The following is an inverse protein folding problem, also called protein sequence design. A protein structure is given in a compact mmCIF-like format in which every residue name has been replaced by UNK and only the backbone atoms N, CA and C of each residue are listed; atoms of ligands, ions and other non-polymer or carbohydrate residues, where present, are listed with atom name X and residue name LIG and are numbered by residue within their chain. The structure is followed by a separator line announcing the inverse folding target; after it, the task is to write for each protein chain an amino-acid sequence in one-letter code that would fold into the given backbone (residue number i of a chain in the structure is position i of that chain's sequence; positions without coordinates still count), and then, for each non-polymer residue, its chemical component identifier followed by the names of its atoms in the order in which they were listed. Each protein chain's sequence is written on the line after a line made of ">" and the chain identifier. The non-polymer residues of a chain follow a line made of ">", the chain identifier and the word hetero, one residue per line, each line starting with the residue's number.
data_IF_721661010048
#
_entry.id   IF_721661010048
#
_cell.length_a   1.000
_cell.length_b   1.000
_cell.length_c   1.000
_cell.angle_alpha   90.00
_cell.angle_beta   90.00
_cell.angle_gamma   90.00
#
_symmetry.space_group_name_H-M   'P 1'
#
loop_
_entity.id
_entity.type
_entity.pdbx_description
1 polymer ?
#
# COMPACT_ATOMS: atom_id res chain seq x y z
N UNK A 1 -12.19 11.96 20.94
CA UNK A 1 -11.95 12.89 21.80
C UNK A 1 -12.70 13.43 22.73
N UNK A 2 -12.67 12.35 24.23
CA UNK A 2 -13.73 12.68 24.88
C UNK A 2 -13.64 14.37 24.94
N UNK A 3 -14.98 14.89 24.54
CA UNK A 3 -15.28 16.50 25.90
C UNK A 3 -15.90 16.22 27.34
N UNK A 4 -14.65 16.82 28.05
CA UNK A 4 -14.48 17.14 29.11
C UNK A 4 -15.35 18.32 29.54
N UNK A 5 -16.58 17.80 29.81
CA UNK A 5 -17.68 18.82 30.26
C UNK A 5 -17.23 19.35 32.14
N UNK A 6 -16.12 19.87 32.31
CA UNK A 6 -16.08 20.26 33.61
C UNK A 6 -17.60 21.47 33.73
N UNK A 7 -17.94 20.64 34.54
CA UNK A 7 -19.63 21.80 34.96
C UNK A 7 -18.85 23.03 35.81
N UNK A 8 -18.57 24.05 35.39
CA UNK A 8 -18.11 25.30 36.16
C UNK A 8 -19.22 25.31 37.78
N UNK A 9 -18.23 25.03 38.65
CA UNK A 9 -18.68 24.91 39.95
C UNK A 9 -18.81 26.52 40.42
N UNK A 10 -20.32 26.70 40.56
CA UNK A 10 -20.98 27.73 40.75
C UNK A 10 -21.15 27.44 42.44
N UNK A 11 -19.82 28.78 43.42
CA UNK A 11 -19.76 28.18 44.46
C UNK A 11 -21.38 28.54 45.03
N UNK A 12 -22.00 27.23 45.90
CA UNK A 12 -23.25 27.36 46.28
C UNK A 12 -22.57 28.09 47.66
N UNK A 13 -23.24 29.20 48.43
CA UNK A 13 -22.76 29.26 49.96
C UNK A 13 -24.41 28.68 50.52
N UNK A 14 -23.58 27.97 52.23
CA UNK A 14 -24.03 26.84 52.60
C UNK A 14 -24.38 27.01 53.76
N UNK A 15 -25.15 28.02 54.63
CA UNK A 15 -25.43 27.87 55.63
C UNK A 15 -25.90 26.36 56.83
N UNK A 16 -25.19 26.14 57.69
CA UNK A 16 -25.01 25.58 58.49
C UNK A 16 -24.42 23.65 58.10
N UNK A 17 -24.26 22.70 59.19
CA UNK A 17 -23.67 21.75 58.39
C UNK A 17 -24.58 20.45 57.96
N UNK A 18 -25.93 20.87 58.21
CA UNK A 18 -26.08 19.71 58.11
C UNK A 18 -26.87 20.05 56.15
N UNK A 19 -26.81 21.53 55.96
CA UNK A 19 -26.84 22.14 54.90
C UNK A 19 -25.79 21.58 53.85
N UNK A 20 -24.33 21.42 54.13
CA UNK A 20 -23.53 21.29 53.92
C UNK A 20 -23.31 19.62 53.43
N UNK A 21 -23.56 18.67 54.15
CA UNK A 21 -23.68 17.32 54.45
C UNK A 21 -24.61 17.12 53.11
N UNK A 22 -25.94 17.36 53.18
CA UNK A 22 -26.91 17.28 52.21
C UNK A 22 -26.56 17.65 50.90
N UNK A 23 -25.71 19.04 50.41
CA UNK A 23 -25.09 19.15 49.43
C UNK A 23 -23.66 17.89 48.87
N UNK A 24 -22.99 17.80 50.06
CA UNK A 24 -21.81 16.93 49.78
C UNK A 24 -22.63 15.64 49.27
N UNK A 25 -23.56 14.73 49.46
CA UNK A 25 -24.47 13.24 49.23
C UNK A 25 -25.03 13.56 48.06
N UNK A 26 -25.76 15.17 47.94
CA UNK A 26 -26.03 15.15 46.12
C UNK A 26 -24.79 14.97 45.28
N UNK A 27 -23.85 16.12 45.30
CA UNK A 27 -22.52 15.98 44.67
C UNK A 27 -22.03 14.86 44.48
N UNK A 28 -21.93 13.79 45.77
CA UNK A 28 -21.82 12.67 45.49
C UNK A 28 -21.87 11.93 44.79
N UNK A 29 -23.76 11.96 44.49
CA UNK A 29 -24.57 10.92 43.74
C UNK A 29 -24.42 11.79 42.78
N UNK A 30 -24.73 12.82 42.12
CA UNK A 30 -24.13 13.43 40.94
C UNK A 30 -22.63 13.07 40.16
N UNK A 31 -21.88 12.90 41.19
CA UNK A 31 -20.79 12.74 40.37
C UNK A 31 -20.38 10.86 40.17
N UNK A 32 -21.30 10.16 40.92
CA UNK A 32 -21.79 8.36 40.38
C UNK A 32 -22.22 8.59 39.51
N UNK A 33 -23.23 8.94 39.38
CA UNK A 33 -24.14 9.25 38.45
C UNK A 33 -23.24 9.90 36.87
N UNK A 34 -22.60 10.91 36.99
CA UNK A 34 -21.79 11.16 36.10
C UNK A 34 -20.61 10.34 35.11
N UNK A 35 -20.30 9.62 36.28
CA UNK A 35 -19.53 8.09 36.24
C UNK A 35 -19.87 7.28 34.97
N UNK A 36 -21.13 7.38 34.94
CA UNK A 36 -22.17 6.67 33.92
C UNK A 36 -21.98 7.58 32.55
N UNK A 37 -20.75 7.40 32.23
CA UNK A 37 -20.31 7.95 30.92
C UNK A 37 -21.26 7.28 30.11
N UNK A 38 -21.97 7.59 29.27
CA UNK A 38 -22.55 6.84 27.93
C UNK A 38 -22.08 7.12 26.83
N UNK A 39 -20.40 6.31 26.72
CA UNK A 39 -19.77 6.32 25.28
C UNK A 39 -20.81 6.96 24.58
N UNK A 40 -20.64 8.39 23.93
CA UNK A 40 -21.55 8.95 23.00
C UNK A 40 -20.48 8.90 21.71
N UNK A 41 -20.83 7.71 21.36
CA UNK A 41 -20.13 7.36 19.48
C UNK A 41 -20.09 8.51 18.66
N UNK A 42 -18.92 8.90 18.59
CA UNK A 42 -18.20 10.00 17.82
C UNK A 42 -17.75 9.27 16.64
N UNK A 43 -18.85 9.52 15.83
CA UNK A 43 -17.77 8.72 13.91
C UNK A 43 -16.59 9.68 13.95
N UNK A 44 -15.72 9.04 13.79
CA UNK A 44 -14.54 10.16 13.67
C UNK A 44 -14.05 9.75 12.00
N UNK A 45 -14.24 10.11 11.05
CA UNK A 45 -13.40 10.60 9.50
C UNK A 45 -12.88 11.51 9.13
N UNK A 46 -11.63 10.72 8.72
CA UNK A 46 -10.80 11.89 8.19
C UNK A 46 -10.17 11.62 6.74
N UNK A 47 -9.66 12.95 6.26
CA UNK A 47 -9.44 13.18 4.58
C UNK A 47 -8.10 12.98 4.81
N UNK A 48 -7.35 12.57 3.54
CA UNK A 48 -6.42 12.13 3.90
C UNK A 48 -5.89 12.43 2.39
N UNK A 49 -4.80 13.23 2.18
CA UNK A 49 -4.08 13.51 0.51
C UNK A 49 -2.49 13.12 1.11
N UNK A 50 -2.54 12.48 -0.04
CA UNK A 50 -0.59 12.05 -0.09
C UNK A 50 -0.30 12.01 -1.40
N UNK A 51 1.11 12.88 -1.51
CA UNK A 51 1.23 13.07 -2.88
C UNK A 51 2.97 12.14 -3.06
N UNK A 52 3.26 11.79 -3.70
CA UNK A 52 4.49 10.75 -4.16
C UNK A 52 5.10 11.65 -5.58
N UNK A 53 6.45 11.40 -5.27
CA UNK A 53 7.02 12.21 -6.74
C UNK A 53 8.28 11.74 -6.22
N UNK A 54 8.75 10.58 -7.31
CA UNK A 54 9.92 9.76 -7.95
C UNK A 54 10.80 10.70 -9.35
N UNK A 55 11.71 10.84 -8.64
CA UNK A 55 12.59 10.72 -10.58
C UNK A 55 13.56 10.43 -10.81
N UNK A 56 14.24 9.35 -11.33
CA UNK A 56 15.12 8.80 -11.40
C UNK A 56 15.84 8.68 -12.65
N UNK A 57 17.02 8.80 -13.18
CA UNK A 57 18.04 8.86 -14.03
C UNK A 57 18.78 7.50 -13.96
N UNK A 58 18.73 6.82 -15.51
CA UNK A 58 19.99 5.53 -15.26
C UNK A 58 21.10 5.74 -16.60
N UNK A 59 22.12 5.40 -16.43
CA UNK A 59 22.84 5.88 -17.20
C UNK A 59 23.84 4.20 -17.22
N UNK A 60 24.18 4.00 -18.35
CA UNK A 60 24.96 2.79 -18.44
C UNK A 60 26.20 3.63 -19.38
N UNK A 61 27.48 2.90 -18.71
CA UNK A 61 28.77 3.52 -19.19
C UNK A 61 29.81 2.37 -19.65
N UNK A 62 30.04 1.87 -20.88
CA UNK A 62 31.12 1.28 -20.69
C UNK A 62 32.16 1.59 -21.70
N UNK A 63 33.21 1.36 -21.91
CA UNK A 63 34.74 1.67 -22.33
C UNK A 63 35.16 0.68 -22.76
N UNK A 64 36.09 0.71 -23.95
CA UNK A 64 36.99 -0.80 -24.74
C UNK A 64 36.30 -2.10 -24.70
N UNK A 65 35.18 -2.10 -25.51
CA UNK A 65 34.27 -2.56 -25.12
C UNK A 65 34.49 -3.77 -26.35
N UNK A 66 34.64 -5.01 -26.40
CA UNK A 66 35.20 -6.19 -27.77
C UNK A 66 34.05 -5.81 -28.69
N UNK A 67 34.63 -5.35 -29.69
CA UNK A 67 33.26 -4.96 -31.32
C UNK A 67 32.59 -6.44 -31.40
N UNK A 68 32.93 -8.00 -30.85
CA UNK A 68 31.96 -8.96 -30.53
C UNK A 68 31.38 -9.38 -29.60
N UNK A 69 31.43 -8.16 -28.55
CA UNK A 69 31.08 -8.39 -27.18
C UNK A 69 29.15 -8.54 -27.30
N UNK A 70 28.48 -7.70 -28.36
CA UNK A 70 27.19 -7.24 -28.44
C UNK A 70 26.92 -7.92 -29.69
N UNK A 71 25.45 -8.72 -29.71
CA UNK A 71 25.00 -9.11 -31.22
C UNK A 71 24.59 -7.91 -31.86
N UNK A 72 23.79 -6.82 -31.47
CA UNK A 72 23.45 -5.96 -32.48
C UNK A 72 23.52 -4.45 -31.83
N UNK A 73 23.38 -3.59 -32.99
CA UNK A 73 24.01 -2.51 -32.75
C UNK A 73 22.54 -1.47 -33.81
N UNK A 74 21.86 -0.74 -32.26
CA UNK A 74 20.49 0.08 -33.20
C UNK A 74 20.90 1.47 -33.50
N UNK A 75 21.51 1.76 -32.79
CA UNK A 75 22.17 3.40 -32.80
C UNK A 75 23.38 4.07 -32.37
N UNK A 76 24.11 4.90 -32.93
CA UNK A 76 25.28 5.46 -32.82
C UNK A 76 25.26 6.94 -31.87
N UNK A 77 25.38 6.59 -30.34
CA UNK A 77 25.73 7.20 -29.50
C UNK A 77 26.54 8.34 -29.45
N UNK A 78 26.58 9.41 -30.78
CA UNK A 78 27.84 10.38 -30.68
C UNK A 78 27.83 10.72 -29.48
N UNK A 79 28.23 10.63 -28.24
CA UNK A 79 28.45 11.35 -27.03
C UNK A 79 29.82 10.32 -26.88
N UNK A 80 30.01 9.18 -27.21
CA UNK A 80 31.50 8.70 -27.29
C UNK A 80 32.16 7.94 -28.36
N UNK A 81 33.07 7.63 -28.49
CA UNK A 81 33.83 7.35 -30.61
C UNK A 81 34.45 6.46 -30.11
N UNK A 82 33.89 5.08 -30.73
CA UNK A 82 34.12 4.03 -30.78
C UNK A 82 33.97 2.55 -29.85
N UNK A 83 34.45 2.05 -29.56
CA UNK A 83 33.88 1.18 -28.35
C UNK A 83 33.03 1.17 -27.25
N UNK A 84 32.92 2.43 -27.42
CA UNK A 84 31.82 3.32 -26.10
C UNK A 84 31.23 3.24 -25.83
N UNK A 85 30.18 3.11 -24.53
CA UNK A 85 29.08 2.68 -24.70
C UNK A 85 28.47 3.91 -23.81
N UNK A 86 27.23 4.77 -24.27
CA UNK A 86 26.71 5.78 -23.42
C UNK A 86 24.88 5.71 -23.30
N UNK A 87 24.45 4.86 -22.37
CA UNK A 87 23.19 5.05 -22.67
C UNK A 87 22.47 5.50 -21.44
N UNK A 88 21.08 6.34 -21.59
CA UNK A 88 20.42 7.40 -21.02
C UNK A 88 19.36 7.19 -21.15
N UNK A 89 18.85 6.60 -19.70
CA UNK A 89 16.96 6.76 -19.65
C UNK A 89 16.50 7.61 -18.41
N UNK A 90 15.61 7.95 -18.16
CA UNK A 90 15.11 8.79 -17.47
C UNK A 90 13.02 8.82 -17.12
N UNK A 91 13.24 9.00 -15.41
CA UNK A 91 11.50 9.02 -15.78
C UNK A 91 11.36 9.62 -14.18
N UNK A 92 10.38 10.13 -14.55
CA UNK A 92 9.93 10.38 -13.12
C UNK A 92 8.26 10.02 -13.27
N UNK A 93 7.68 10.29 -11.65
CA UNK A 93 6.43 9.48 -11.46
C UNK A 93 5.74 10.51 -10.60
N UNK A 94 4.50 10.76 -10.40
CA UNK A 94 3.62 11.47 -9.37
C UNK A 94 2.61 10.41 -9.56
N UNK A 95 2.56 10.03 -8.10
CA UNK A 95 1.18 9.65 -7.70
C UNK A 95 0.55 10.80 -6.56
N UNK A 96 -0.78 10.61 -6.76
CA UNK A 96 -1.66 11.74 -5.79
C UNK A 96 -3.01 10.99 -5.53
N UNK A 97 -2.93 10.74 -4.15
CA UNK A 97 -3.97 9.53 -3.79
C UNK A 97 -4.72 9.89 -2.76
N UNK A 98 -5.97 10.44 -2.72
CA UNK A 98 -6.98 10.90 -1.61
C UNK A 98 -7.98 9.66 -1.35
N UNK A 99 -7.91 9.65 -0.20
CA UNK A 99 -8.64 8.77 0.47
C UNK A 99 -9.69 9.59 1.97
N UNK A 100 -10.77 8.79 2.14
CA UNK A 100 -11.81 9.02 3.36
C UNK A 100 -11.74 7.63 4.30
N UNK A 101 -11.11 7.91 4.93
CA UNK A 101 -11.19 6.95 6.07
C UNK A 101 -12.05 7.19 7.42
N UNK A 102 -12.61 6.15 7.77
CA UNK A 102 -13.24 6.28 9.29
C UNK A 102 -12.72 5.00 9.69
N UNK A 103 -12.55 5.54 11.45
CA UNK A 103 -11.80 4.57 12.24
C UNK A 103 -12.53 3.55 12.68
N UNK A 104 -11.99 2.71 13.04
CA UNK A 104 -12.50 1.39 13.64
C UNK A 104 -13.61 1.73 14.87
N UNK A 105 -15.11 1.02 14.92
CA UNK A 105 -15.87 1.54 15.65
C UNK A 105 -16.54 2.82 15.01
N UNK A 106 -16.60 3.35 14.16
CA UNK A 106 -17.48 4.19 13.66
C UNK A 106 -18.93 3.49 13.13
N UNK A 107 -18.87 2.20 13.18
CA UNK A 107 -20.06 1.60 12.81
C UNK A 107 -20.51 0.34 13.94
N UNK A 108 -21.82 0.64 14.64
CA UNK A 108 -21.94 -0.70 15.77
C UNK A 108 -22.07 -2.21 15.09
N UNK A 109 -22.21 -2.21 13.69
CA UNK A 109 -22.29 -3.67 12.87
C UNK A 109 -20.98 -4.45 12.89
N UNK A 110 -20.28 -3.21 12.20
CA UNK A 110 -18.98 -3.55 11.89
C UNK A 110 -18.02 -3.50 12.14
N UNK A 111 -17.77 -2.99 13.16
CA UNK A 111 -16.33 -2.92 14.36
C UNK A 111 -15.45 -2.99 13.49
N UNK A 112 -15.22 -2.36 12.66
CA UNK A 112 -13.73 -2.43 11.54
C UNK A 112 -13.64 -0.77 11.21
N UNK A 113 -12.49 -0.52 10.72
CA UNK A 113 -11.62 0.42 10.05
C UNK A 113 -12.46 0.58 8.54
N UNK A 114 -12.92 1.50 8.00
CA UNK A 114 -13.16 1.53 6.30
C UNK A 114 -12.26 2.70 6.13
N UNK A 115 -11.70 2.40 4.90
CA UNK A 115 -11.21 3.44 4.26
C UNK A 115 -11.31 3.28 2.51
N UNK A 116 -11.73 4.49 2.00
CA UNK A 116 -11.80 4.21 0.82
C UNK A 116 -11.05 5.34 -0.39
N UNK A 117 -10.40 5.19 -1.38
CA UNK A 117 -9.08 5.66 -1.71
C UNK A 117 -9.31 5.89 -3.14
N UNK A 118 -8.69 7.02 -3.85
CA UNK A 118 -8.87 7.12 -5.10
C UNK A 118 -7.45 7.53 -5.56
N UNK A 119 -6.58 7.39 -6.53
CA UNK A 119 -5.23 7.04 -6.83
C UNK A 119 -5.37 7.68 -8.21
N UNK A 120 -4.44 8.98 -8.67
CA UNK A 120 -4.12 9.47 -10.06
C UNK A 120 -2.95 9.52 -10.37
N UNK A 121 -2.53 8.69 -10.98
CA UNK A 121 -0.84 7.82 -11.64
C UNK A 121 -0.28 8.80 -12.81
N UNK A 122 0.39 9.36 -13.12
CA UNK A 122 1.30 10.29 -13.71
C UNK A 122 2.58 9.46 -13.51
N UNK A 123 2.85 9.16 -15.28
CA UNK A 123 4.19 8.57 -15.28
C UNK A 123 5.33 8.91 -16.66
N UNK A 124 6.51 9.48 -16.35
CA UNK A 124 7.06 10.06 -17.78
C UNK A 124 7.90 9.03 -18.04
N UNK A 125 8.66 8.66 -18.97
CA UNK A 125 9.87 8.32 -19.80
C UNK A 125 9.96 9.05 -20.67
N UNK A 126 11.50 8.79 -20.82
CA UNK A 126 12.40 9.17 -21.62
C UNK A 126 13.39 8.10 -22.01
N UNK A 127 13.38 7.54 -23.60
CA UNK A 127 14.21 6.21 -24.06
C UNK A 127 14.48 7.41 -25.02
N UNK A 128 16.61 6.81 -25.72
CA UNK A 128 17.02 6.82 -26.72
C UNK A 128 16.16 6.16 -27.98
N UNK A 129 16.63 7.06 -28.85
CA UNK A 129 15.74 6.99 -30.12
C UNK A 129 16.83 6.61 -31.37
N UNK A 130 16.80 5.59 -32.39
CA UNK A 130 17.78 5.49 -33.46
C UNK A 130 18.39 6.66 -33.86
N UNK A 131 17.89 7.89 -33.89
CA UNK A 131 18.39 9.21 -34.59
C UNK A 131 19.08 9.96 -33.44
N UNK A 132 19.85 9.71 -33.12
CA UNK A 132 20.46 10.26 -31.52
C UNK A 132 19.22 11.21 -30.46
N UNK A 133 18.02 10.90 -30.40
CA UNK A 133 17.10 12.14 -29.98
C UNK A 133 16.51 10.98 -28.38
N UNK A 134 15.70 11.57 -27.80
CA UNK A 134 14.78 11.38 -27.02
C UNK A 134 13.20 11.04 -27.52
N UNK A 135 12.76 9.96 -26.84
CA UNK A 135 11.66 9.79 -27.56
C UNK A 135 10.53 9.80 -25.86
N UNK A 136 9.55 10.09 -25.94
CA UNK A 136 8.98 10.67 -24.57
C UNK A 136 7.63 9.60 -24.69
N UNK A 137 7.50 9.02 -23.39
CA UNK A 137 6.19 8.10 -23.20
C UNK A 137 5.80 9.19 -22.02
N UNK A 138 3.91 9.04 -21.74
CA UNK A 138 3.51 9.37 -20.86
C UNK A 138 2.28 7.91 -20.54
N UNK A 139 2.52 8.45 -19.29
CA UNK A 139 0.96 6.67 -19.07
C UNK A 139 0.42 7.98 -17.74
N UNK A 140 -0.87 7.69 -17.92
CA UNK A 140 -2.16 8.31 -17.31
C UNK A 140 -2.86 7.50 -16.48
N UNK A 141 -3.07 7.06 -15.28
CA UNK A 141 -3.48 6.44 -15.02
C UNK A 141 -4.63 6.73 -13.18
N UNK A 142 -5.96 6.07 -13.85
CA UNK A 142 -6.86 6.27 -12.98
C UNK A 142 -6.92 4.91 -11.59
N UNK A 143 -6.55 5.09 -10.74
CA UNK A 143 -7.37 3.46 -9.73
C UNK A 143 -8.33 4.07 -8.49
N UNK A 144 -9.06 3.43 -8.24
CA UNK A 144 -9.88 2.95 -6.55
C UNK A 144 -9.31 1.70 -6.03
N UNK A 145 -9.81 2.27 -4.77
CA UNK A 145 -9.41 0.99 -3.61
C UNK A 145 -10.20 1.33 -2.68
N UNK A 146 -10.53 0.19 -1.76
CA UNK A 146 -10.58 -0.16 -0.73
C UNK A 146 -10.04 -0.59 0.60
N UNK A 147 -10.12 -0.37 1.73
CA UNK A 147 -9.63 -0.80 3.06
C UNK A 147 -10.51 -1.41 4.18
N UNK A 148 -10.17 -2.21 4.44
CA UNK A 148 -10.78 -3.17 5.47
C UNK A 148 -10.44 -3.72 6.36
N UNK A 149 -9.98 -3.17 7.96
CA UNK A 149 -9.50 -3.33 8.71
C UNK A 149 -10.18 -3.63 10.13
N UNK A 150 -9.91 -4.62 10.69
CA UNK A 150 -9.65 -4.87 12.43
C UNK A 150 -8.53 -4.51 13.35
N UNK A 151 -8.24 -3.68 14.06
CA UNK A 151 -6.82 -3.77 14.83
C UNK A 151 -7.28 -4.15 16.31
N UNK A 152 -8.21 -3.46 16.63
CA UNK A 152 -9.05 -3.78 17.92
C UNK A 152 -9.43 -5.10 18.34
N UNK A 153 -9.04 -5.15 19.57
CA UNK A 153 -9.17 -6.50 20.19
C UNK A 153 -8.26 -7.31 20.70
N UNK A 154 -8.68 -8.77 21.31
CA UNK A 154 -7.46 -9.71 21.53
C UNK A 154 -7.34 -10.80 21.07
N UNK A 155 -8.75 -11.17 20.21
CA UNK A 155 -8.21 -12.48 19.09
C UNK A 155 -8.66 -12.01 18.26
N UNK A 156 -9.30 -11.25 17.48
CA UNK A 156 -9.63 -11.21 15.68
C UNK A 156 -8.83 -9.73 15.35
N UNK A 157 -7.73 -10.02 14.50
CA UNK A 157 -7.53 -8.84 13.93
C UNK A 157 -7.52 -9.34 11.88
N UNK A 158 -7.68 -8.55 10.84
CA UNK A 158 -7.84 -8.74 9.84
C UNK A 158 -7.62 -7.21 9.29
N UNK A 159 -6.90 -7.36 8.28
CA UNK A 159 -6.70 -6.21 7.34
C UNK A 159 -6.72 -6.74 5.66
N UNK A 160 -7.80 -6.65 5.26
CA UNK A 160 -8.17 -6.23 3.41
C UNK A 160 -8.03 -5.01 2.82
N UNK A 161 -7.44 -4.91 1.85
CA UNK A 161 -7.05 -4.03 0.98
C UNK A 161 -7.91 -4.51 -0.45
N UNK A 162 -8.05 -3.59 -1.55
CA UNK A 162 -8.58 -3.70 -2.82
C UNK A 162 -8.29 -2.75 -3.80
N UNK A 163 -7.40 -2.80 -4.66
CA UNK A 163 -7.58 -1.66 -5.87
C UNK A 163 -7.91 -1.95 -7.46
N UNK A 164 -8.30 -1.16 -7.69
CA UNK A 164 -8.66 -1.62 -9.66
C UNK A 164 -8.50 -0.80 -10.13
N UNK A 165 -7.16 -0.34 -11.38
CA UNK A 165 -6.85 0.41 -12.38
C UNK A 165 -8.40 0.70 -12.94
N UNK A 166 -8.48 1.63 -13.75
CA UNK A 166 -9.72 2.11 -14.17
C UNK A 166 -9.23 2.49 -15.56
N UNK A 167 -8.23 2.95 -15.52
CA UNK A 167 -7.87 3.79 -17.36
C UNK A 167 -6.49 3.52 -16.84
N UNK A 168 -6.05 3.98 -18.54
CA UNK A 168 -4.27 3.81 -19.10
C UNK A 168 -4.05 2.67 -19.41
N UNK A 169 -2.79 2.06 -18.89
CA UNK A 169 -1.83 1.31 -19.09
C UNK A 169 -2.70 0.15 -18.02
N UNK A 170 -3.24 0.67 -17.37
CA UNK A 170 -3.22 -0.19 -16.03
C UNK A 170 -4.72 -0.79 -15.70
N UNK A 171 -5.63 -0.25 -17.12
CA UNK A 171 -6.68 -0.67 -16.91
C UNK A 171 -6.80 -2.13 -16.65
N UNK A 172 -8.14 -2.40 -16.06
CA UNK A 172 -8.46 -3.73 -15.76
C UNK A 172 -7.47 -4.43 -15.14
N UNK A 173 -6.50 -3.91 -14.24
CA UNK A 173 -5.39 -4.44 -13.19
C UNK A 173 -6.37 -3.94 -12.21
N UNK A 174 -5.64 -5.27 -11.11
CA UNK A 174 -6.75 -5.80 -9.73
C UNK A 174 -5.57 -6.19 -8.90
N UNK A 175 -5.51 -5.97 -7.53
CA UNK A 175 -4.48 -5.96 -6.54
C UNK A 175 -5.84 -6.38 -5.20
N UNK A 176 -4.98 -7.25 -4.76
CA UNK A 176 -6.36 -7.71 -3.39
C UNK A 176 -4.97 -8.00 -2.32
N UNK A 177 -5.32 -7.90 -1.44
CA UNK A 177 -4.15 -8.18 -0.30
C UNK A 177 -5.08 -8.41 0.73
N UNK A 178 -4.69 -9.37 1.68
CA UNK A 178 -5.59 -9.87 2.93
C UNK A 178 -4.92 -10.81 3.85
N UNK A 179 -4.82 -9.89 5.27
CA UNK A 179 -4.66 -10.98 6.30
C UNK A 179 -5.67 -11.10 7.34
N UNK A 180 -5.59 -11.64 8.28
CA UNK A 180 -5.99 -12.77 9.47
C UNK A 180 -5.11 -13.06 10.28
N UNK A 181 -5.04 -11.98 11.59
CA UNK A 181 -4.59 -12.70 12.55
C UNK A 181 -5.74 -13.42 13.84
N UNK A 182 -6.05 -14.78 14.53
CA UNK A 182 -6.20 -15.16 15.15
C UNK A 182 -5.85 -15.89 16.41
N UNK A 183 -6.05 -14.73 17.65
CA UNK A 183 -5.38 -15.25 19.32
C UNK A 183 -6.45 -16.39 19.46
N UNK A 184 -6.29 -17.46 20.03
CA UNK A 184 -6.77 -18.71 20.41
C UNK A 184 -6.20 -19.05 22.06
N UNK A 185 -6.85 -19.11 23.74
CA UNK A 185 -6.27 -19.48 24.48
C UNK A 185 -5.84 -20.87 24.13
N UNK A 186 -5.11 -21.30 24.60
CA UNK A 186 -4.44 -23.16 24.11
C UNK A 186 -3.46 -23.46 25.18
N UNK A 187 -3.94 -24.37 26.04
CA UNK A 187 -3.22 -25.50 27.28
C UNK A 187 -1.97 -24.05 27.78
N UNK A 188 -2.61 -23.25 28.70
CA UNK A 188 -2.41 -21.94 29.42
C UNK A 188 -1.93 -20.75 28.82
N UNK A 189 -1.83 -21.11 26.97
CA UNK A 189 -1.04 -19.91 26.51
C UNK A 189 -1.68 -20.34 25.10
N UNK A 190 -1.18 -18.77 24.69
CA UNK A 190 -1.87 -18.70 23.08
C UNK A 190 -1.59 -19.02 22.20
N UNK A 191 -2.54 -19.68 20.99
CA UNK A 191 -2.03 -20.11 19.57
C UNK A 191 -2.61 -19.43 18.77
N UNK A 192 -1.40 -18.70 17.97
CA UNK A 192 -1.44 -17.96 17.31
C UNK A 192 -1.53 -18.45 15.68
N UNK A 193 -2.63 -18.00 15.12
CA UNK A 193 -2.94 -18.45 13.75
C UNK A 193 -3.18 -17.45 12.99
N UNK A 194 -2.39 -17.20 11.58
CA UNK A 194 -2.17 -15.85 10.88
C UNK A 194 -2.14 -16.59 9.80
N UNK A 195 -3.42 -16.15 8.39
CA UNK A 195 -3.13 -16.37 7.26
C UNK A 195 -3.62 -14.99 6.86
N UNK A 196 -2.27 -14.97 5.23
CA UNK A 196 -2.19 -14.19 4.73
C UNK A 196 -2.09 -15.04 3.48
N UNK A 197 -2.95 -13.65 2.67
CA UNK A 197 -3.09 -13.98 1.23
C UNK A 197 -3.17 -12.83 0.16
N UNK A 198 -2.78 -12.68 -1.05
CA UNK A 198 -2.95 -11.99 -2.02
C UNK A 198 -3.38 -12.29 -3.62
N UNK A 199 -3.84 -11.34 -4.14
CA UNK A 199 -4.30 -12.49 -5.76
C UNK A 199 -4.01 -10.37 -6.67
N UNK A 200 -2.31 -10.51 -7.22
CA UNK A 200 -2.22 -9.32 -8.22
C UNK A 200 -2.52 -9.73 -9.80
N UNK A 201 -3.19 -8.88 -10.55
CA UNK A 201 -3.28 -8.65 -11.71
C UNK A 201 -2.25 -7.10 -12.33
N UNK A 202 -1.09 -7.45 -12.29
CA UNK A 202 -0.70 -6.12 -13.24
C UNK A 202 -0.06 -5.95 -14.33
N UNK A 203 0.24 -5.06 -14.94
CA UNK A 203 1.10 -4.63 -15.89
C UNK A 203 1.73 -4.58 -15.64
N UNK A 204 2.85 -5.30 -16.86
CA UNK A 204 4.46 -5.17 -16.69
C UNK A 204 4.57 -3.86 -16.37
N UNK A 205 6.02 -3.82 -16.06
CA UNK A 205 6.97 -2.70 -15.84
C UNK A 205 6.91 -2.07 -17.05
N UNK A 206 7.01 -0.56 -17.35
CA UNK A 206 7.73 -0.56 -18.52
C UNK A 206 8.43 -0.23 -19.09
N UNK A 207 9.62 -1.30 -18.43
CA UNK A 207 10.87 -1.19 -19.15
C UNK A 207 10.98 -3.24 -19.38
N UNK A 208 9.58 -3.45 -19.12
CA UNK A 208 9.82 -4.87 -19.51
C UNK A 208 9.05 -4.60 -20.87
N UNK A 209 7.97 -3.88 -21.05
CA UNK A 209 7.05 -3.72 -22.23
C UNK A 209 8.00 -2.74 -23.46
N UNK A 210 8.86 -1.78 -22.91
CA UNK A 210 9.54 -0.64 -23.96
C UNK A 210 10.98 -0.42 -23.33
N UNK A 211 11.79 -0.75 -24.01
CA UNK A 211 13.37 -0.42 -23.18
C UNK A 211 14.02 -0.34 -24.99
N UNK A 212 14.84 0.59 -24.93
CA UNK A 212 15.81 1.56 -25.92
C UNK A 212 17.20 1.39 -25.20
N UNK A 213 17.90 0.88 -25.97
CA UNK A 213 19.78 0.77 -25.56
C UNK A 213 20.51 0.53 -26.92
N UNK A 214 21.72 1.26 -26.84
CA UNK A 214 22.43 1.13 -27.88
C UNK A 214 22.46 -0.37 -28.74
N UNK A 215 22.57 -1.17 -27.44
CA UNK A 215 22.73 -2.88 -28.00
C UNK A 215 21.82 -3.79 -27.79
N UNK A 216 20.24 -3.08 -26.88
CA UNK A 216 19.21 -3.60 -26.29
C UNK A 216 18.06 -2.97 -26.99
N UNK A 217 17.12 -3.31 -27.68
CA UNK A 217 16.00 -3.13 -27.98
C UNK A 217 14.72 -3.72 -28.03
N UNK A 218 13.45 -3.06 -27.25
CA UNK A 218 12.11 -4.05 -27.44
C UNK A 218 11.05 -3.41 -27.17
N UNK A 219 10.04 -3.70 -27.84
CA UNK A 219 9.12 -2.72 -27.55
C UNK A 219 7.96 -4.14 -27.86
N UNK A 220 7.32 -4.62 -26.94
CA UNK A 220 7.05 -5.52 -26.26
C UNK A 220 5.05 -5.47 -25.81
N UNK A 221 4.29 -6.20 -26.37
CA UNK A 221 3.09 -6.20 -25.93
C UNK A 221 2.76 -7.43 -25.16
N UNK A 222 3.02 -7.01 -24.01
CA UNK A 222 3.08 -8.07 -22.55
C UNK A 222 1.60 -8.15 -22.00
N UNK A 223 0.93 -9.25 -21.91
CA UNK A 223 0.04 -9.84 -21.24
C UNK A 223 0.29 -9.28 -19.35
N UNK A 224 -1.22 -9.25 -19.06
CA UNK A 224 -0.88 -8.70 -17.39
C UNK A 224 -0.42 -10.35 -16.57
N UNK A 225 0.75 -9.75 -16.09
CA UNK A 225 0.92 -10.85 -15.34
C UNK A 225 -0.10 -10.83 -14.09
N UNK A 226 -0.24 -12.58 -13.83
CA UNK A 226 -1.02 -12.89 -12.28
C UNK A 226 -0.40 -13.59 -11.23
N UNK A 227 -0.60 -12.83 -10.04
CA UNK A 227 0.48 -13.76 -9.03
C UNK A 227 -0.50 -13.57 -7.85
N UNK A 228 -0.86 -15.28 -7.47
CA UNK A 228 -1.48 -15.36 -6.89
C UNK A 228 -1.05 -16.21 -5.26
N UNK A 229 -0.69 -15.85 -4.16
CA UNK A 229 -0.38 -16.30 -2.72
C UNK A 229 -1.27 -16.00 -1.61
N UNK A 230 -0.95 -17.93 -1.42
CA UNK A 230 -2.10 -18.07 -0.19
C UNK A 230 -0.79 -18.52 0.77
N UNK A 231 -0.70 -18.10 2.04
CA UNK A 231 0.13 -18.13 3.40
C UNK A 231 -0.57 -18.63 4.66
N UNK A 232 -0.15 -19.75 5.40
CA UNK A 232 -0.93 -19.85 6.90
C UNK A 232 0.34 -19.57 7.79
N UNK A 233 0.27 -19.25 8.99
CA UNK A 233 1.29 -19.44 9.39
C UNK A 233 1.08 -19.73 11.10
N UNK A 234 1.39 -21.04 11.93
CA UNK A 234 0.78 -21.12 12.87
C UNK A 234 1.70 -20.85 13.55
N UNK A 235 1.50 -20.44 15.33
CA UNK A 235 2.75 -20.22 15.90
C UNK A 235 2.22 -20.48 17.31
N UNK A 236 2.92 -20.98 18.03
CA UNK A 236 2.64 -21.61 19.58
C UNK A 236 3.91 -21.20 20.36
N UNK A 237 3.84 -19.57 21.05
CA UNK A 237 5.13 -19.40 21.95
C UNK A 237 5.79 -19.95 22.96
N UNK A 238 4.94 -21.19 23.82
CA UNK A 238 5.06 -21.76 25.12
C UNK A 238 6.06 -22.87 24.49
N UNK A 239 6.20 -23.59 23.45
CA UNK A 239 7.11 -24.72 22.40
C UNK A 239 7.99 -24.17 22.00
N UNK A 240 7.60 -22.63 22.07
CA UNK A 240 8.49 -22.14 20.37
C UNK A 240 8.71 -22.24 19.55
N UNK A 241 7.17 -23.44 18.90
CA UNK A 241 6.96 -23.34 17.81
C UNK A 241 6.35 -22.17 16.59
N UNK A 242 6.96 -22.71 15.30
CA UNK A 242 6.46 -21.66 14.26
C UNK A 242 6.24 -22.90 12.76
N UNK A 243 4.79 -23.23 12.51
CA UNK A 243 4.86 -23.94 11.19
C UNK A 243 4.07 -23.04 10.36
N UNK A 244 4.84 -23.00 8.91
CA UNK A 244 4.57 -22.28 7.75
C UNK A 244 4.01 -22.60 6.69
N UNK A 245 3.00 -22.34 5.50
CA UNK A 245 2.96 -23.58 4.63
C UNK A 245 2.34 -22.13 3.56
N UNK A 246 2.92 -22.12 2.63
CA UNK A 246 2.57 -21.22 1.62
C UNK A 246 2.32 -21.58 -0.11
N UNK A 247 1.26 -21.44 -0.83
CA UNK A 247 1.17 -22.06 -2.53
C UNK A 247 1.24 -20.29 -3.59
N UNK A 248 2.20 -20.45 -4.05
CA UNK A 248 2.12 -19.17 -5.44
C UNK A 248 1.96 -19.95 -6.37
N UNK A 249 1.39 -19.18 -7.21
CA UNK A 249 0.72 -19.05 -8.60
C UNK A 249 1.30 -17.95 -9.44
N UNK A 250 2.31 -18.50 -10.18
CA UNK A 250 2.49 -16.85 -11.31
C UNK A 250 2.32 -17.86 -12.94
N UNK A 251 1.65 -16.93 -13.60
CA UNK A 251 1.15 -17.15 -14.78
C UNK A 251 1.25 -15.40 -15.71
N UNK A 252 1.55 -15.33 -17.24
CA UNK A 252 2.39 -14.44 -17.83
C UNK A 252 3.37 -13.83 -17.06
N UNK A 253 4.48 -14.81 -16.35
CA UNK A 253 5.70 -14.38 -15.94
C UNK A 253 6.62 -14.37 -17.12
N UNK A 254 7.02 -12.74 -16.86
CA UNK A 254 8.28 -11.74 -17.61
C UNK A 254 9.75 -12.19 -17.71
N UNK A 255 10.12 -12.81 -18.45
CA UNK A 255 12.15 -13.28 -18.12
C UNK A 255 12.51 -12.81 -19.34
N UNK A 256 14.14 -12.41 -19.22
CA UNK A 256 14.60 -12.21 -20.27
C UNK A 256 15.18 -13.97 -20.87
N UNK A 257 15.13 -13.89 -21.84
CA UNK A 257 15.35 -14.91 -22.82
C UNK A 257 16.85 -15.15 -23.38
N UNK A 258 17.35 -16.22 -23.74
CA UNK A 258 18.67 -16.29 -24.37
C UNK A 258 19.02 -15.68 -25.46
N UNK A 259 17.68 -15.07 -26.58
CA UNK A 259 17.66 -14.25 -28.00
C UNK A 259 17.86 -12.58 -27.33
N UNK A 260 18.22 -12.81 -25.74
CA UNK A 260 18.37 -11.16 -25.42
C UNK A 260 17.01 -9.84 -25.62
N UNK A 261 15.87 -10.80 -25.22
CA UNK A 261 14.37 -10.52 -25.49
C UNK A 261 13.87 -10.69 -24.21
N UNK A 262 12.85 -10.00 -23.92
CA UNK A 262 11.67 -10.03 -22.81
C UNK A 262 10.72 -11.31 -23.61
N UNK A 263 10.34 -12.29 -22.23
CA UNK A 263 9.07 -13.30 -23.08
C UNK A 263 8.61 -13.50 -21.51
N UNK A 264 7.13 -14.18 -21.60
CA UNK A 264 6.13 -14.45 -21.37
C UNK A 264 6.25 -16.10 -21.11
#
# INVERSE_FOLDING_TARGET
>A
AAKDIRNDSTRIAVNGKAAADSLLAVQKKNAEDSLFYKSEYVPVTSFIHTVKFDNYRRIYEAYQTPADYYLNEYYDAGRLTGDSIYDQTKHWHMKNTFAIAMLEGFNKWAKAGLKAFASYDLRHYELPTMEGGFEKYNEHVLSVGGQLSKQEGKTLHYNAVAEIGLTGVDAGTLAIDGNVDVNIPFLGDTLQVRGDAFFHRETPSFYYRNYHARHLWWENDLDKTIHTRIMGTLSFPKTRTKLRVAVDEIKNYTYFSQSYDITE
#
